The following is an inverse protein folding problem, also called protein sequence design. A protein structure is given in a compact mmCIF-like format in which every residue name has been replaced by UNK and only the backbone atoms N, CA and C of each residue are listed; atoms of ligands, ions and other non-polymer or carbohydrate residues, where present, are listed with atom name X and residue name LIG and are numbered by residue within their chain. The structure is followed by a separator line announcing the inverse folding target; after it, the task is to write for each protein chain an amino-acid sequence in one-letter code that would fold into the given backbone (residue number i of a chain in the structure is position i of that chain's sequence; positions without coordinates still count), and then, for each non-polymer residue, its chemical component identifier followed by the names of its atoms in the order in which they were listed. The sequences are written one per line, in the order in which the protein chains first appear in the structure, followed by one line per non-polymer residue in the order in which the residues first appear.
data_IF_993521388121
#
_entry.id   IF_993521388121
#
_cell.length_a   1.000
_cell.length_b   1.000
_cell.length_c   1.000
_cell.angle_alpha   90.00
_cell.angle_beta   90.00
_cell.angle_gamma   90.00
#
_symmetry.space_group_name_H-M   'P 1'
#
loop_
_entity.id
_entity.type
_entity.pdbx_description
1 polymer ?
#
# COMPACT_ATOMS: atom_id res chain seq x y z
N UNK A 1 50.90 -11.97 5.89
CA UNK A 1 49.17 -11.94 5.91
C UNK A 1 48.58 -11.12 5.02
N UNK A 2 47.57 -12.03 4.43
CA UNK A 2 47.20 -11.90 3.41
C UNK A 2 45.85 -10.63 2.75
N UNK A 3 45.90 -9.73 2.57
CA UNK A 3 45.23 -8.65 1.92
C UNK A 3 43.62 -9.33 1.61
N UNK A 4 43.73 -10.70 0.96
CA UNK A 4 42.61 -10.98 0.27
C UNK A 4 41.61 -11.87 1.80
N UNK A 5 42.14 -12.41 2.80
CA UNK A 5 41.83 -12.62 3.83
C UNK A 5 40.89 -11.70 4.32
N UNK A 6 41.27 -10.32 4.49
CA UNK A 6 41.10 -9.25 5.66
C UNK A 6 39.45 -8.81 4.56
N UNK A 7 39.71 -9.11 3.25
CA UNK A 7 38.55 -8.43 2.31
C UNK A 7 37.28 -9.19 2.61
N UNK A 8 37.49 -11.02 2.33
CA UNK A 8 36.90 -12.00 2.68
C UNK A 8 36.01 -11.58 3.84
N UNK A 9 36.47 -11.47 5.04
CA UNK A 9 35.76 -11.32 6.23
C UNK A 9 35.11 -10.61 6.54
N UNK A 10 35.60 -8.69 5.60
CA UNK A 10 34.96 -7.90 5.62
C UNK A 10 33.56 -8.10 4.83
N UNK A 11 33.56 -8.48 3.61
CA UNK A 11 32.65 -8.70 2.75
C UNK A 11 31.55 -9.98 3.75
N UNK A 12 31.52 -11.15 4.49
CA UNK A 12 31.31 -12.26 5.53
C UNK A 12 30.51 -11.20 6.37
N UNK A 13 31.46 -10.17 7.17
CA UNK A 13 31.04 -9.21 8.09
C UNK A 13 29.53 -8.89 7.52
N UNK A 14 29.86 -7.83 6.27
CA UNK A 14 28.84 -7.48 5.88
C UNK A 14 27.90 -8.04 5.84
N UNK A 15 27.72 -8.83 5.27
CA UNK A 15 26.91 -10.31 4.82
C UNK A 15 26.26 -10.40 6.11
N UNK A 16 26.50 -10.94 6.99
CA UNK A 16 26.36 -11.34 8.39
C UNK A 16 25.65 -10.47 9.25
N UNK A 17 26.12 -8.99 9.14
CA UNK A 17 25.59 -7.38 9.52
C UNK A 17 24.41 -7.10 8.58
N UNK A 18 23.47 -8.14 8.05
CA UNK A 18 22.35 -7.26 7.08
C UNK A 18 22.23 -5.54 7.79
N UNK A 19 22.12 -5.42 6.90
CA UNK A 19 21.92 -3.69 6.73
C UNK A 19 20.39 -3.76 7.31
N UNK A 20 20.61 -3.02 8.63
CA UNK A 20 19.22 -2.89 9.29
C UNK A 20 18.36 -2.03 8.36
N UNK A 21 17.05 -2.67 7.65
CA UNK A 21 16.50 -2.38 6.52
C UNK A 21 15.62 -0.74 7.94
N UNK A 22 16.25 0.32 6.62
CA UNK A 22 15.36 1.43 7.29
C UNK A 22 13.99 1.31 7.07
N UNK A 23 13.75 1.91 8.59
CA UNK A 23 12.21 1.96 8.86
C UNK A 23 11.35 3.31 8.99
N UNK A 24 9.87 3.44 8.57
CA UNK A 24 9.94 4.80 8.73
C UNK A 24 8.37 4.53 10.06
N UNK A 25 8.39 5.03 11.00
CA UNK A 25 7.15 4.17 11.52
C UNK A 25 6.21 5.10 11.32
N UNK A 26 4.77 5.04 11.79
CA UNK A 26 3.62 5.50 11.03
C UNK A 26 2.51 5.10 12.00
N UNK A 27 1.40 5.35 12.84
CA UNK A 27 0.72 4.76 13.38
C UNK A 27 0.72 4.08 14.67
N UNK A 28 2.25 4.27 14.89
CA UNK A 28 2.71 3.00 15.75
C UNK A 28 3.69 1.81 14.75
N UNK A 29 3.29 1.23 13.39
CA UNK A 29 3.97 -0.01 12.90
C UNK A 29 5.04 0.94 11.77
N UNK A 30 5.75 -0.04 11.91
CA UNK A 30 6.89 -0.03 11.04
C UNK A 30 7.27 -0.46 9.80
N UNK A 31 7.05 0.26 8.41
CA UNK A 31 7.04 0.16 7.15
C UNK A 31 8.50 0.03 6.91
N UNK A 32 9.00 -1.09 6.39
CA UNK A 32 10.76 -0.99 5.47
C UNK A 32 10.14 -0.02 4.38
N UNK A 33 11.82 0.71 4.13
CA UNK A 33 12.07 1.51 3.60
C UNK A 33 11.87 1.09 1.61
N UNK A 34 12.66 -0.65 1.83
CA UNK A 34 12.94 -1.04 0.38
C UNK A 34 11.85 -2.09 0.62
N UNK A 35 11.53 -3.38 -0.16
CA UNK A 35 10.67 -4.25 -0.39
C UNK A 35 10.87 -5.09 -1.62
N UNK A 36 10.16 -6.35 -2.12
CA UNK A 36 10.14 -7.07 -2.84
C UNK A 36 8.48 -7.53 -3.04
N UNK A 37 8.17 -7.15 -4.34
CA UNK A 37 6.97 -7.90 -4.61
C UNK A 37 7.63 -8.87 -5.80
N UNK A 38 7.19 -10.19 -5.55
CA UNK A 38 7.43 -10.84 -6.74
C UNK A 38 9.18 -10.74 -6.71
N UNK A 39 9.64 -10.73 -7.91
CA UNK A 39 11.05 -10.55 -8.38
C UNK A 39 11.00 -8.73 -8.43
N UNK A 40 9.99 -7.97 -8.02
CA UNK A 40 10.36 -6.67 -8.12
C UNK A 40 10.96 -5.96 -7.01
N UNK A 41 11.75 -4.94 -6.76
CA UNK A 41 12.44 -4.27 -5.70
C UNK A 41 11.49 -2.95 -5.81
N UNK A 42 10.67 -2.47 -4.80
CA UNK A 42 10.19 -1.26 -4.37
C UNK A 42 10.59 -1.01 -3.20
N UNK A 43 10.42 0.68 -3.47
CA UNK A 43 10.81 1.58 -2.39
C UNK A 43 9.82 2.24 -1.58
N UNK A 44 9.64 2.00 -0.41
CA UNK A 44 8.27 3.28 -0.04
C UNK A 44 8.55 4.61 -0.31
N UNK A 45 7.13 5.04 -0.90
CA UNK A 45 7.02 6.11 -1.36
C UNK A 45 6.61 7.18 -0.28
N UNK A 46 5.31 6.80 0.52
CA UNK A 46 5.25 7.44 1.38
C UNK A 46 3.63 6.58 2.65
N UNK A 47 4.05 6.88 3.74
CA UNK A 47 2.88 6.51 4.30
C UNK A 47 1.89 7.64 5.13
N UNK A 48 0.97 6.69 5.80
CA UNK A 48 -0.06 8.02 6.49
C UNK A 48 -1.14 7.14 7.30
N UNK A 49 -1.53 7.82 7.93
CA UNK A 49 -2.85 7.12 8.68
C UNK A 49 -4.00 7.73 8.65
N UNK A 50 -5.06 7.00 8.38
CA UNK A 50 -6.44 7.29 8.02
C UNK A 50 -7.01 7.26 9.24
N UNK A 51 -7.99 7.95 10.05
CA UNK A 51 -8.11 8.90 10.79
C UNK A 51 -9.87 9.06 11.25
N UNK A 52 -10.64 8.64 12.38
CA UNK A 52 -11.88 8.61 12.11
C UNK A 52 -12.85 9.00 13.56
N UNK A 53 -12.98 10.34 13.49
CA UNK A 53 -13.57 10.95 15.25
C UNK A 53 -12.43 11.23 15.61
N UNK A 54 -10.99 11.71 15.24
CA UNK A 54 -9.96 11.84 15.44
C UNK A 54 -9.27 10.85 16.64
N UNK A 55 -9.54 9.46 15.90
CA UNK A 55 -8.76 8.05 16.25
C UNK A 55 -8.16 7.40 14.66
N UNK A 56 -6.98 6.99 15.40
CA UNK A 56 -6.35 6.13 14.35
C UNK A 56 -7.25 5.24 13.87
N UNK A 57 -7.71 4.60 12.57
CA UNK A 57 -7.84 3.26 12.12
C UNK A 57 -7.55 2.68 11.17
N UNK A 58 -6.33 2.74 10.53
CA UNK A 58 -4.94 2.24 10.20
C UNK A 58 -4.12 3.27 9.34
N UNK A 59 -3.23 2.36 9.20
CA UNK A 59 -1.83 2.99 8.45
C UNK A 59 -2.03 2.65 7.17
N UNK A 60 -1.57 3.13 6.62
CA UNK A 60 -1.31 2.89 4.66
C UNK A 60 0.22 3.47 4.34
N UNK A 61 0.83 2.49 3.47
CA UNK A 61 2.12 2.85 2.70
C UNK A 61 1.85 2.58 1.24
N UNK A 62 2.45 3.24 0.63
CA UNK A 62 2.51 3.10 -1.03
C UNK A 62 3.82 2.88 -1.31
N UNK A 63 4.12 1.65 -1.81
CA UNK A 63 5.83 1.57 -2.39
C UNK A 63 5.71 1.15 -3.99
N UNK A 64 6.39 2.34 -4.06
CA UNK A 64 6.65 2.49 -6.32
C UNK A 64 8.03 2.07 -6.09
N UNK A 65 7.93 1.41 -7.74
CA UNK A 65 9.49 1.29 -8.45
C UNK A 65 10.57 2.26 -8.14
N UNK A 66 9.90 3.54 -8.34
CA UNK A 66 10.85 5.11 -7.97
C UNK A 66 10.18 6.17 -6.91
N UNK A 67 10.32 6.70 -6.31
CA UNK A 67 9.78 7.57 -5.39
C UNK A 67 8.93 9.12 -6.44
N UNK A 68 7.93 9.24 -6.12
CA UNK A 68 7.34 10.25 -6.71
C UNK A 68 6.58 11.22 -5.85
N UNK A 69 6.49 12.55 -5.77
CA UNK A 69 5.72 13.52 -5.06
C UNK A 69 4.12 13.35 -6.08
N UNK A 70 4.11 13.15 -7.26
CA UNK A 70 2.98 13.54 -8.37
C UNK A 70 1.88 12.91 -8.38
N UNK A 71 0.76 12.88 -8.10
CA UNK A 71 -0.35 11.95 -8.02
C UNK A 71 -0.20 11.65 -9.49
N UNK A 72 -0.46 12.13 -10.62
CA UNK A 72 -0.43 11.45 -11.77
C UNK A 72 0.64 10.14 -12.28
N UNK A 73 2.04 11.21 -11.72
CA UNK A 73 3.09 10.34 -11.99
C UNK A 73 2.99 8.81 -11.40
N UNK A 74 2.74 8.95 -10.25
CA UNK A 74 2.44 7.84 -8.71
C UNK A 74 1.30 6.58 -9.54
N UNK A 75 0.19 7.52 -10.54
CA UNK A 75 -0.91 6.48 -11.11
C UNK A 75 -0.41 6.34 -12.48
N UNK A 76 0.40 6.81 -13.15
CA UNK A 76 1.37 6.55 -14.49
C UNK A 76 2.82 5.40 -14.67
N UNK A 77 3.12 5.49 -13.71
CA UNK A 77 4.64 4.86 -13.37
C UNK A 77 3.99 3.51 -13.63
N UNK A 78 5.03 2.59 -14.63
CA UNK A 78 5.16 1.26 -14.76
C UNK A 78 6.05 0.60 -13.73
N UNK A 79 5.68 -0.82 -13.40
CA UNK A 79 6.02 -1.91 -12.85
C UNK A 79 5.18 -1.90 -11.51
N UNK A 80 5.32 -2.60 -11.52
CA UNK A 80 4.76 -3.12 -9.53
C UNK A 80 4.80 -2.29 -9.11
N UNK A 81 3.48 -2.40 -7.91
CA UNK A 81 3.22 -1.55 -6.74
C UNK A 81 2.68 -2.38 -5.72
N UNK A 82 2.83 -1.99 -4.41
CA UNK A 82 2.17 -2.50 -3.53
C UNK A 82 1.51 -0.87 -2.31
N UNK A 83 0.24 -1.11 -2.50
CA UNK A 83 -0.48 -0.44 -0.66
C UNK A 83 -0.30 -1.88 0.16
N UNK A 84 -0.24 -1.06 1.19
CA UNK A 84 0.28 -1.99 2.28
C UNK A 84 -0.68 -1.33 3.27
N UNK A 85 -1.81 -2.13 3.88
CA UNK A 85 -2.99 -1.53 4.91
C UNK A 85 -2.38 -1.97 6.58
N UNK A 86 -2.68 -1.15 7.12
CA UNK A 86 -2.04 -2.28 8.65
C UNK A 86 -3.27 -1.77 9.55
N UNK A 87 -4.22 -2.44 10.03
CA UNK A 87 -5.12 -2.13 10.78
C UNK A 87 -4.79 -1.43 12.18
N UNK A 88 -5.46 -0.67 12.75
CA UNK A 88 -5.05 -0.01 14.34
C UNK A 88 -5.93 -0.27 15.15
N UNK A 89 -7.37 -0.19 14.73
CA UNK A 89 -8.22 -0.06 15.37
C UNK A 89 -9.13 -1.33 15.01
N UNK A 90 -10.23 -2.07 15.96
CA UNK A 90 -10.46 -3.73 15.18
C UNK A 90 -11.85 -3.04 13.95
N UNK A 91 -12.02 -3.44 13.20
CA UNK A 91 -12.55 -2.96 11.97
C UNK A 91 -13.73 -4.17 11.77
N UNK A 92 -15.26 -3.86 11.59
CA UNK A 92 -16.04 -5.00 10.98
C UNK A 92 -16.12 -4.94 9.47
N UNK A 93 -15.16 -6.27 8.92
CA UNK A 93 -14.73 -6.44 7.56
C UNK A 93 -15.77 -6.04 6.15
N UNK A 94 -17.14 -6.17 6.66
CA UNK A 94 -18.27 -5.46 5.45
C UNK A 94 -18.04 -3.74 5.41
N UNK A 95 -17.93 -3.77 6.42
CA UNK A 95 -18.31 -1.96 6.94
C UNK A 95 -16.59 -1.64 6.01
N UNK A 96 -15.57 -2.37 6.80
CA UNK A 96 -14.06 -1.52 5.62
C UNK A 96 -14.68 -1.54 4.37
N UNK A 97 -14.67 -2.83 4.21
CA UNK A 97 -15.50 -2.91 2.12
C UNK A 97 -16.43 -2.41 1.47
N UNK A 98 -17.24 -1.89 2.17
CA UNK A 98 -18.69 -1.34 1.78
C UNK A 98 -17.54 0.15 1.76
N UNK A 99 -17.10 0.84 2.94
CA UNK A 99 -16.47 2.36 2.98
C UNK A 99 -15.50 2.26 1.55
N UNK A 100 -14.75 1.23 1.05
CA UNK A 100 -13.79 1.51 0.24
C UNK A 100 -14.59 1.49 -1.04
N UNK A 101 -15.65 0.70 -1.31
CA UNK A 101 -16.85 0.89 -2.40
C UNK A 101 -16.93 2.34 -2.62
N UNK A 102 -17.47 2.82 -1.83
CA UNK A 102 -18.07 4.20 -1.99
C UNK A 102 -16.79 5.06 -2.28
N UNK A 103 -15.68 4.58 -1.63
CA UNK A 103 -14.83 5.76 -1.66
C UNK A 103 -13.86 5.82 -3.26
N UNK A 104 -14.43 4.62 -3.83
CA UNK A 104 -13.80 4.34 -5.32
C UNK A 104 -14.61 5.15 -6.14
N UNK A 105 -16.22 5.34 -5.88
CA UNK A 105 -16.93 5.64 -6.63
C UNK A 105 -17.18 6.86 -6.90
N UNK A 106 -16.38 7.99 -5.78
CA UNK A 106 -16.69 9.28 -5.45
C UNK A 106 -15.32 9.51 -6.27
N UNK A 107 -14.26 8.41 -6.76
CA UNK A 107 -13.06 9.14 -7.59
C UNK A 107 -13.23 8.76 -9.00
N UNK A 108 -14.66 7.90 -9.15
CA UNK A 108 -14.63 7.29 -10.85
C UNK A 108 -16.12 7.39 -11.32
N UNK A 109 -16.35 7.82 -12.59
CA UNK A 109 -17.69 7.84 -12.79
C UNK A 109 -18.32 6.68 -12.91
N UNK A 110 -19.68 6.68 -13.56
CA UNK A 110 -19.97 5.50 -13.21
C UNK A 110 -20.07 4.60 -14.60
N UNK A 111 -19.77 5.04 -15.87
CA UNK A 111 -18.69 4.67 -16.88
C UNK A 111 -17.85 3.78 -16.60
N UNK A 112 -16.71 3.58 -15.66
CA UNK A 112 -15.39 3.26 -14.91
C UNK A 112 -15.79 2.37 -13.60
N UNK A 113 -16.71 2.50 -13.02
CA UNK A 113 -17.42 1.86 -11.98
C UNK A 113 -17.64 0.76 -12.56
N UNK A 114 -18.38 0.26 -13.69
CA UNK A 114 -19.53 -0.48 -14.50
C UNK A 114 -18.35 -1.05 -15.03
N UNK A 115 -17.06 -0.66 -15.49
CA UNK A 115 -16.01 -1.44 -16.43
C UNK A 115 -15.29 -2.41 -15.42
N UNK A 116 -15.49 -2.02 -13.84
CA UNK A 116 -14.37 -2.77 -13.02
C UNK A 116 -15.46 -3.55 -11.95
N UNK A 117 -16.70 -3.38 -12.35
CA UNK A 117 -17.68 -4.20 -11.56
C UNK A 117 -17.49 -5.27 -11.08
N UNK A 118 -17.07 -6.63 -12.27
CA UNK A 118 -16.98 -7.87 -11.86
C UNK A 118 -15.39 -7.87 -10.97
N UNK A 119 -14.72 -7.01 -11.72
CA UNK A 119 -13.38 -7.32 -10.65
C UNK A 119 -13.24 -6.70 -8.75
N UNK A 120 -13.56 -5.91 -9.05
CA UNK A 120 -14.71 -4.86 -7.76
C UNK A 120 -15.29 -6.50 -6.69
N UNK A 121 -16.14 -6.63 -7.08
CA UNK A 121 -16.76 -8.12 -7.00
C UNK A 121 -16.02 -9.41 -6.51
N UNK A 122 -14.94 -9.35 -7.46
CA UNK A 122 -14.11 -10.73 -6.72
C UNK A 122 -13.14 -10.00 -5.56
N UNK A 123 -12.37 -8.80 -5.63
CA UNK A 123 -11.88 -8.75 -4.66
C UNK A 123 -12.98 -8.60 -3.34
N UNK A 124 -14.10 -8.44 -3.21
CA UNK A 124 -15.24 -8.21 -2.03
C UNK A 124 -15.37 -9.87 -1.29
N UNK A 125 -15.51 -10.75 -2.83
CA UNK A 125 -15.75 -12.37 -2.86
C UNK A 125 -14.59 -12.69 -1.54
N UNK A 126 -13.49 -12.53 -1.77
CA UNK A 126 -11.94 -12.44 -0.89
C UNK A 126 -12.12 -12.51 0.49
N UNK A 127 -12.84 -11.16 0.83
CA UNK A 127 -12.96 -10.70 2.12
C UNK A 127 -14.13 -11.03 2.90
N UNK A 128 -15.08 -11.88 2.29
CA UNK A 128 -16.30 -12.33 2.98
C UNK A 128 -16.02 -13.46 3.77
N UNK A 129 -15.19 -14.03 3.84
CA UNK A 129 -14.89 -14.66 5.12
C UNK A 129 -14.12 -14.33 6.35
N UNK A 130 -13.63 -13.16 5.98
CA UNK A 130 -12.98 -11.99 7.09
C UNK A 130 -14.42 -11.06 7.77
N UNK A 131 -14.25 -11.44 9.40
CA UNK A 131 -15.23 -11.43 9.77
C UNK A 131 -15.20 -10.34 10.56
N UNK A 132 -14.14 -9.69 11.02
CA UNK A 132 -13.35 -8.61 11.69
C UNK A 132 -12.08 -8.41 10.73
N UNK A 133 -11.61 -7.74 11.22
CA UNK A 133 -10.07 -6.77 11.02
C UNK A 133 -9.52 -6.58 12.14
N UNK A 134 -8.64 -7.08 13.22
CA UNK A 134 -7.75 -6.80 14.17
C UNK A 134 -6.64 -5.89 14.21
N UNK A 135 -6.16 -5.28 15.24
CA UNK A 135 -5.02 -4.35 15.42
C UNK A 135 -4.05 -5.22 14.87
N UNK A 136 -2.95 -4.79 14.20
CA UNK A 136 -1.72 -5.49 13.64
C UNK A 136 -2.08 -6.45 12.53
N UNK A 137 -3.39 -6.57 11.89
CA UNK A 137 -3.34 -7.33 10.94
C UNK A 137 -3.16 -6.30 9.41
N UNK A 138 -2.89 -7.15 8.26
CA UNK A 138 -2.20 -6.49 7.57
C UNK A 138 -2.86 -6.87 6.46
N UNK A 139 -3.39 -5.96 5.10
CA UNK A 139 -3.61 -6.05 4.03
C UNK A 139 -2.95 -5.68 2.84
N UNK A 140 -2.77 -6.61 1.68
CA UNK A 140 -1.60 -5.84 1.00
C UNK A 140 -2.58 -6.11 -0.37
N UNK A 141 -2.48 -5.40 -0.98
CA UNK A 141 -2.62 -5.06 -2.70
C UNK A 141 -1.15 -4.58 -3.45
N UNK A 142 -1.13 -5.81 -4.37
CA UNK A 142 -0.05 -5.51 -5.28
C UNK A 142 -0.69 -5.54 -6.53
N UNK A 143 -0.39 -5.06 -7.52
CA UNK A 143 -0.31 -4.47 -8.59
C UNK A 143 1.42 -5.04 -9.39
N UNK A 144 1.17 -6.74 -9.98
CA UNK A 144 1.86 -6.54 -11.15
C UNK A 144 1.69 -6.72 -12.45
N UNK A 145 2.67 -6.08 -13.14
CA UNK A 145 2.27 -5.85 -14.94
C UNK A 145 2.41 -7.39 -14.99
N UNK A 146 1.32 -7.48 -16.18
CA UNK A 146 0.90 -9.19 -16.85
C UNK A 146 0.17 -10.01 -16.09
N UNK A 147 0.38 -9.43 -14.57
CA UNK A 147 -0.13 -10.97 -14.01
C UNK A 147 -1.49 -10.53 -12.96
N UNK A 148 -1.63 -9.21 -12.64
CA UNK A 148 -2.98 -9.06 -12.02
C UNK A 148 -2.70 -7.92 -10.82
N UNK A 149 -3.75 -8.16 -10.09
CA UNK A 149 -4.16 -7.57 -8.66
C UNK A 149 -4.12 -8.62 -7.74
N UNK A 150 -2.80 -9.06 -6.63
CA UNK A 150 -2.83 -9.66 -5.66
C UNK A 150 -3.79 -8.98 -4.58
N UNK A 151 -4.08 -9.98 -3.53
CA UNK A 151 -4.57 -9.48 -2.34
C UNK A 151 -3.93 -10.25 -1.32
N UNK A 152 -3.27 -9.72 -0.37
CA UNK A 152 -2.76 -10.54 0.65
C UNK A 152 -3.66 -10.40 2.15
N UNK A 153 -3.79 -10.95 2.69
CA UNK A 153 -4.26 -11.10 4.38
C UNK A 153 -3.48 -11.77 5.25
N UNK A 154 -2.36 -11.09 6.13
CA UNK A 154 -1.26 -11.36 7.32
C UNK A 154 -0.45 -11.93 5.97
N UNK A 155 -0.21 -12.19 5.04
CA UNK A 155 1.08 -12.64 4.40
C UNK A 155 0.06 -13.79 3.31
N UNK A 156 -1.35 -14.35 3.59
CA UNK A 156 -1.50 -15.31 2.55
C UNK A 156 -2.61 -14.50 1.94
N UNK A 157 -2.38 -15.20 0.14
CA UNK A 157 -3.08 -14.98 -1.03
C UNK A 157 -4.38 -15.38 -0.26
N UNK A 158 -5.14 -13.89 -1.19
CA UNK A 158 -6.74 -14.54 -0.83
C UNK A 158 -7.11 -14.79 -2.55
N UNK A 159 -7.91 -15.70 -2.43
CA UNK A 159 -8.34 -16.04 -3.94
C UNK A 159 -7.77 -15.69 -5.19
N UNK A 160 -7.93 -15.60 -6.25
CA UNK A 160 -7.37 -15.60 -7.56
C UNK A 160 -6.53 -14.39 -7.86
N UNK A 161 -5.22 -13.89 -8.46
CA UNK A 161 -5.42 -12.56 -8.95
C UNK A 161 -6.12 -11.94 -9.83
N UNK A 162 -6.59 -11.25 -9.50
CA UNK A 162 -7.99 -9.85 -10.74
C UNK A 162 -7.07 -9.67 -11.54
N UNK A 163 -7.58 -9.75 -13.21
CA UNK A 163 -7.07 -9.17 -13.88
C UNK A 163 -7.29 -7.66 -14.31
N UNK A 164 -6.18 -6.79 -14.75
CA UNK A 164 -6.59 -5.30 -15.04
C UNK A 164 -6.22 -4.80 -14.39
N UNK A 165 -5.82 -3.39 -15.09
CA UNK A 165 -4.77 -2.51 -14.10
C UNK A 165 -5.63 -1.28 -13.31
N UNK A 166 -7.09 -1.24 -14.30
CA UNK A 166 -8.00 -0.45 -14.05
C UNK A 166 -8.34 -0.75 -12.51
N UNK A 167 -8.67 -2.38 -12.25
CA UNK A 167 -9.00 -1.89 -10.73
C UNK A 167 -8.29 -1.55 -9.75
N UNK A 168 -7.07 -1.86 -9.87
CA UNK A 168 -5.90 -1.41 -9.12
C UNK A 168 -5.81 -0.50 -9.12
N UNK A 169 -5.87 0.77 -9.96
CA UNK A 169 -6.03 1.84 -10.20
C UNK A 169 -7.34 2.83 -9.55
N UNK A 170 -8.53 2.08 -9.44
CA UNK A 170 -9.35 2.77 -8.84
C UNK A 170 -9.55 2.07 -7.04
N UNK A 171 -8.71 1.40 -7.21
CA UNK A 171 -8.19 0.67 -5.14
C UNK A 171 -7.30 2.13 -5.16
N UNK A 172 -6.45 3.02 -5.85
CA UNK A 172 -5.24 3.36 -5.65
C UNK A 172 -5.76 4.73 -5.47
N UNK A 173 -7.29 5.25 -5.54
CA UNK A 173 -7.65 6.79 -5.88
C UNK A 173 -8.40 6.50 -4.79
N UNK A 174 -8.50 6.03 -4.16
CA UNK A 174 -9.26 5.80 -2.59
C UNK A 174 -8.59 7.17 -2.20
N UNK A 175 -7.41 6.46 -2.04
CA UNK A 175 -6.04 7.59 -1.35
C UNK A 175 -5.19 8.34 -2.06
N UNK A 176 -5.53 8.56 -3.13
CA UNK A 176 -4.58 9.55 -4.43
C UNK A 176 -5.89 10.27 -5.01
N UNK A 177 -6.93 10.20 -5.15
CA UNK A 177 -8.04 11.01 -6.13
C UNK A 177 -8.06 11.96 -5.46
N UNK A 178 -9.13 12.90 -6.72
CA UNK A 178 -9.62 14.27 -6.39
C UNK A 178 -10.22 14.50 -5.03
N UNK A 179 -10.97 12.98 -4.60
CA UNK A 179 -11.90 12.65 -3.81
C UNK A 179 -10.99 11.98 -2.71
N UNK A 180 -10.10 12.19 -2.46
CA UNK A 180 -9.30 11.30 -1.26
C UNK A 180 -10.00 11.46 -0.07
N UNK A 181 -9.64 10.16 0.54
CA UNK A 181 -10.54 10.16 2.00
C UNK A 181 -10.13 11.30 3.11
N UNK A 182 -8.85 11.59 2.96
CA UNK A 182 -8.36 12.65 3.60
C UNK A 182 -6.73 13.49 2.94
N UNK A 183 -6.89 14.38 3.45
CA UNK A 183 -6.04 15.50 2.29
C UNK A 183 -4.39 15.17 2.98
N UNK A 184 -4.20 14.88 4.11
CA UNK A 184 -3.30 15.00 4.75
C UNK A 184 -2.41 13.40 5.06
N UNK A 185 -3.78 12.48 4.15
CA UNK A 185 -3.21 11.14 4.15
C UNK A 185 -2.73 11.01 2.64
N UNK A 186 -3.16 11.57 1.64
CA UNK A 186 -2.69 12.00 0.42
C UNK A 186 -1.60 12.79 0.10
N UNK A 187 -1.18 13.65 1.03
CA UNK A 187 0.23 14.50 1.02
C UNK A 187 1.00 13.17 1.79
N UNK A 188 0.50 12.37 2.67
CA UNK A 188 1.61 11.71 3.49
C UNK A 188 1.94 10.40 2.07
N UNK A 189 1.17 10.24 1.71
CA UNK A 189 1.68 9.03 0.68
C UNK A 189 2.51 9.17 -0.41
N UNK A 190 2.38 10.76 -0.73
CA UNK A 190 3.04 11.30 -1.79
C UNK A 190 4.29 11.78 -1.26
N UNK A 191 4.58 11.80 -0.11
CA UNK A 191 5.57 12.65 0.48
C UNK A 191 5.67 13.52 0.69
N UNK A 192 4.66 14.31 0.30
CA UNK A 192 4.79 16.04 -0.09
C UNK A 192 4.98 16.61 1.37
N UNK A 193 5.72 17.92 1.31
CA UNK A 193 6.33 18.33 2.72
C UNK A 193 5.07 19.22 3.15
N UNK A 194 4.51 18.85 4.74
CA UNK A 194 3.49 19.08 5.25
C UNK A 194 3.79 20.81 5.30
N UNK A 195 2.59 21.60 4.79
CA UNK A 195 2.60 22.79 5.12
C UNK A 195 3.15 23.43 6.45
N UNK A 196 3.71 24.17 6.61
CA UNK A 196 3.93 25.01 7.87
C UNK A 196 2.72 25.61 7.95
N UNK A 197 1.80 25.30 8.76
CA UNK A 197 0.92 26.45 9.30
C UNK A 197 1.65 27.57 9.95
N UNK A 198 2.29 28.44 9.50
CA UNK A 198 2.51 29.73 9.71
C UNK A 198 1.43 30.24 10.84
N UNK A 199 1.31 30.19 11.68
CA UNK A 199 0.69 31.02 12.71
C UNK A 199 1.26 32.19 12.87
#
# INVERSE_FOLDING_TARGET
MNQNNTRLMEDIKNFLCGKKSKVVETGGHRFAENIKVGQNALVLNGTGVRTQNNEPIYAVALYLPAKTHRQDTSRALLGARRLQIVILKPLNAEDFIFSMREAIAENNDETYQNFIENELLQIEEFMKDLTNLEPSDVVDVDWLPSRGTFVYYNGQLMGNPVRGKALYDAVLSIWLGDHALEEELREGLLSLPRGKIEN
#
